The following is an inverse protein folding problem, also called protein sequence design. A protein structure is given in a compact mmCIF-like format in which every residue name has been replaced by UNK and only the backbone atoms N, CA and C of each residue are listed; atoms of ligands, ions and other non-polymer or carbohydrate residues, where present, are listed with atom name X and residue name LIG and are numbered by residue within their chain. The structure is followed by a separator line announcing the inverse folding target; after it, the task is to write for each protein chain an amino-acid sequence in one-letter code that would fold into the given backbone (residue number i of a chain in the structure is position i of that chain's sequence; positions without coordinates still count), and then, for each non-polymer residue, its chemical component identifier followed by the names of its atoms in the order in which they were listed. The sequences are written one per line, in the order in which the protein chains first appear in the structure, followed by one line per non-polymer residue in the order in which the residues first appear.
data_IF_390227994295
#
_entry.id   IF_390227994295
#
_cell.length_a   1.000
_cell.length_b   1.000
_cell.length_c   1.000
_cell.angle_alpha   90.00
_cell.angle_beta   90.00
_cell.angle_gamma   90.00
#
_symmetry.space_group_name_H-M   'P 1'
#
loop_
_entity.id
_entity.type
_entity.pdbx_description
1 polymer ?
#
# COMPACT_ATOMS: atom_id res chain seq x y z
N UNK A 1 -10.89 -2.39 -6.24
CA UNK A 1 -9.57 -1.38 -6.68
C UNK A 1 -8.92 -1.97 -7.14
N UNK A 2 -8.27 -1.94 -8.37
CA UNK A 2 -7.54 -2.36 -9.12
C UNK A 2 -6.16 -1.05 -9.41
N UNK A 3 -4.87 -1.60 -9.58
CA UNK A 3 -3.46 -1.05 -9.93
C UNK A 3 -2.97 -2.11 -11.10
N UNK A 4 -2.78 -1.15 -12.07
CA UNK A 4 -1.81 -1.76 -13.08
C UNK A 4 -2.64 -2.87 -13.55
N UNK A 5 -4.24 -2.54 -13.08
CA UNK A 5 -4.89 -4.02 -13.81
C UNK A 5 -4.96 -4.95 -12.89
N UNK A 6 -4.17 -4.86 -12.07
CA UNK A 6 -4.44 -6.29 -10.94
C UNK A 6 -5.08 -5.86 -9.60
N UNK A 7 -5.68 -6.68 -9.71
CA UNK A 7 -7.04 -6.74 -8.26
C UNK A 7 -6.17 -6.67 -7.00
N UNK A 8 -6.05 -5.39 -6.07
CA UNK A 8 -5.60 -5.34 -4.44
C UNK A 8 -6.86 -6.14 -3.27
N UNK A 9 -6.45 -6.83 -2.65
CA UNK A 9 -7.15 -7.35 -1.71
C UNK A 9 -6.92 -7.20 -0.13
N UNK A 10 -7.32 -6.08 0.02
CA UNK A 10 -6.52 -5.60 1.33
C UNK A 10 -7.88 -5.27 2.65
N UNK A 11 -7.90 -4.81 3.64
CA UNK A 11 -8.60 -4.34 4.58
C UNK A 11 -7.94 -2.89 5.00
N UNK A 12 -7.05 -2.37 4.67
CA UNK A 12 -6.31 -1.41 4.61
C UNK A 12 -5.17 -1.13 4.07
N UNK A 13 -3.63 -0.30 4.17
CA UNK A 13 -2.68 -0.18 4.32
C UNK A 13 -2.13 0.50 5.00
N UNK A 14 -0.56 0.02 5.14
CA UNK A 14 0.63 0.67 6.33
C UNK A 14 0.96 1.45 5.28
N UNK A 15 1.64 2.90 5.81
CA UNK A 15 2.45 3.68 5.12
C UNK A 15 3.69 3.95 6.11
N UNK A 16 5.01 4.32 5.55
CA UNK A 16 5.96 4.64 6.67
C UNK A 16 6.04 6.63 6.59
N UNK A 17 5.16 7.41 6.28
CA UNK A 17 5.08 8.11 5.83
C UNK A 17 6.24 9.22 4.38
N UNK A 18 6.44 8.26 3.49
CA UNK A 18 7.24 9.03 2.36
C UNK A 18 7.24 7.36 1.49
N UNK A 19 7.73 6.29 1.67
CA UNK A 19 7.28 6.01 0.14
C UNK A 19 7.32 4.32 -0.09
N UNK A 20 6.92 3.80 1.42
CA UNK A 20 6.61 2.06 1.59
C UNK A 20 5.18 2.10 1.84
N UNK A 21 4.88 1.33 1.23
CA UNK A 21 3.12 1.37 0.86
C UNK A 21 2.66 -0.50 0.95
N UNK A 22 2.42 -0.98 1.98
CA UNK A 22 2.00 -1.87 2.22
C UNK A 22 0.32 -2.14 2.23
N UNK A 23 -0.16 -3.73 1.59
CA UNK A 23 -1.17 -3.67 1.29
C UNK A 23 -1.73 -4.79 2.60
N UNK A 24 -2.64 -4.29 3.33
CA UNK A 24 -2.84 -5.69 4.31
C UNK A 24 -3.75 -6.12 4.67
N UNK A 25 -3.75 -7.30 4.37
CA UNK A 25 -4.67 -8.00 4.73
C UNK A 25 -6.05 -8.65 5.57
N UNK A 26 -5.31 -8.40 7.08
CA UNK A 26 -5.50 -9.01 8.14
C UNK A 26 -5.75 -7.66 9.06
N UNK A 27 -6.65 -8.19 10.69
CA UNK A 27 -6.59 -6.79 11.29
C UNK A 27 -4.83 -7.31 12.15
N UNK A 28 -4.09 -8.68 12.28
CA UNK A 28 -3.40 -8.93 12.76
C UNK A 28 -1.79 -7.84 11.96
N UNK A 29 -2.06 -8.31 10.65
CA UNK A 29 -0.86 -7.25 9.91
C UNK A 29 -0.86 -6.34 9.86
N UNK A 30 -2.16 -4.69 10.24
CA UNK A 30 -2.33 -4.17 10.76
C UNK A 30 -1.90 -3.68 11.80
N UNK A 31 -2.09 -4.45 12.98
CA UNK A 31 -1.45 -4.43 14.22
C UNK A 31 -0.06 -4.31 14.25
N UNK A 32 0.55 -5.37 13.55
CA UNK A 32 2.10 -5.63 13.50
C UNK A 32 2.97 -4.23 12.86
N UNK A 33 1.80 -3.52 11.55
CA UNK A 33 2.53 -2.47 11.21
C UNK A 33 2.90 -1.60 12.20
N UNK A 34 1.58 -0.93 12.60
CA UNK A 34 1.74 0.03 14.26
C UNK A 34 2.65 -0.42 14.62
N UNK A 35 2.49 -1.40 15.24
CA UNK A 35 3.70 -1.98 16.27
C UNK A 35 5.24 -1.48 15.87
N UNK A 36 5.45 -1.72 14.43
CA UNK A 36 6.53 -1.13 13.28
C UNK A 36 6.74 0.35 13.18
N UNK A 37 5.93 0.84 13.69
CA UNK A 37 6.02 2.58 13.46
C UNK A 37 5.23 2.98 12.24
N UNK A 38 4.51 2.55 11.53
CA UNK A 38 3.50 2.66 10.38
C UNK A 38 2.19 2.90 10.93
N UNK A 39 1.87 3.91 9.69
CA UNK A 39 0.47 4.49 9.86
C UNK A 39 -0.20 3.68 9.11
N UNK A 40 -1.46 3.08 10.03
CA UNK A 40 -2.16 2.48 9.18
C UNK A 40 -3.68 3.26 8.48
N UNK A 41 -4.11 2.67 7.36
CA UNK A 41 -5.09 4.05 6.42
C UNK A 41 -6.34 2.64 5.60
N UNK A 42 -7.29 3.11 5.35
CA UNK A 42 -8.56 2.32 4.81
C UNK A 42 -7.68 2.72 3.24
N UNK A 43 -8.15 1.88 2.66
CA UNK A 43 -7.94 1.18 1.15
C UNK A 43 -8.06 2.40 0.09
N UNK A 44 -9.33 3.13 0.45
CA UNK A 44 -9.46 4.27 -0.57
C UNK A 44 -9.28 5.80 0.01
N UNK A 45 -8.25 5.64 0.78
CA UNK A 45 -7.10 6.59 0.70
C UNK A 45 -5.93 6.25 0.02
N UNK A 46 -5.55 5.51 -0.62
CA UNK A 46 -4.49 4.67 -1.31
C UNK A 46 -3.87 5.38 -2.28
N UNK A 47 -4.98 6.22 -3.58
CA UNK A 47 -4.54 7.01 -4.50
C UNK A 47 -4.10 8.59 -3.69
N UNK A 48 -4.80 8.84 -3.08
CA UNK A 48 -4.04 10.33 -2.22
C UNK A 48 -2.85 9.61 -1.34
N UNK A 49 -2.55 8.92 -0.98
CA UNK A 49 -1.27 8.78 -0.24
C UNK A 49 0.04 8.55 -1.94
N UNK A 50 -0.22 7.20 -2.34
CA UNK A 50 0.33 7.75 -3.96
C UNK A 50 0.89 8.91 -4.43
N UNK A 51 -0.02 9.55 -4.93
CA UNK A 51 -0.20 10.94 -5.13
C UNK A 51 1.11 11.98 -4.69
N UNK A 52 0.91 11.61 -3.04
CA UNK A 52 1.47 12.31 -2.20
C UNK A 52 3.13 11.85 -2.00
N UNK A 53 3.39 10.88 -1.56
CA UNK A 53 4.52 9.70 -1.48
C UNK A 53 5.56 10.50 -2.57
N UNK A 54 6.68 10.42 -2.26
CA UNK A 54 7.68 10.54 -2.34
C UNK A 54 7.78 9.48 -3.81
N UNK A 55 9.12 9.72 -5.03
CA UNK A 55 9.17 9.03 -6.54
C UNK A 55 9.40 7.58 -6.39
N UNK A 56 10.36 7.13 -4.64
CA UNK A 56 10.76 5.56 -4.63
C UNK A 56 9.76 4.99 -4.26
N UNK A 57 8.05 5.20 -4.39
CA UNK A 57 7.10 4.76 -3.67
C UNK A 57 7.02 3.32 -4.68
N UNK A 58 6.36 2.23 -3.67
CA UNK A 58 6.04 0.78 -4.17
C UNK A 58 4.56 0.52 -3.46
N UNK A 59 4.38 -0.39 -3.80
CA UNK A 59 3.11 -0.72 -3.17
C UNK A 59 3.36 -2.29 -3.63
N UNK A 60 3.57 -3.37 -1.92
CA UNK A 60 3.46 -4.28 -2.16
C UNK A 60 2.16 -4.91 -1.17
N UNK A 61 2.00 -6.62 -0.54
CA UNK A 61 1.56 -6.74 0.62
C UNK A 61 2.40 -6.55 1.69
N UNK A 62 1.74 -6.41 2.89
CA UNK A 62 2.74 -6.84 4.45
C UNK A 62 4.07 -8.13 4.87
N UNK A 63 3.50 -9.11 4.20
CA UNK A 63 3.90 -10.19 3.98
C UNK A 63 4.69 -10.72 2.72
N UNK A 64 5.22 -9.23 1.85
CA UNK A 64 6.04 -9.40 0.36
C UNK A 64 5.76 -10.68 -0.68
N UNK A 65 4.83 -11.16 -0.19
CA UNK A 65 4.15 -12.24 -1.51
C UNK A 65 3.82 -11.21 -2.47
N UNK A 66 3.45 -10.66 -2.77
CA UNK A 66 2.75 -9.92 -3.94
C UNK A 66 3.66 -8.78 -3.97
N UNK A 67 3.36 -8.05 -5.25
CA UNK A 67 4.03 -7.01 -5.42
C UNK A 67 3.08 -6.43 -6.62
N UNK A 68 2.61 -5.19 -6.08
CA UNK A 68 1.52 -4.37 -7.13
C UNK A 68 1.89 -3.08 -8.16
N UNK A 69 3.15 -3.14 -7.68
CA UNK A 69 4.05 -1.53 -8.08
C UNK A 69 5.63 -1.45 -7.64
N UNK A 70 6.38 -1.60 -8.09
CA UNK A 70 7.63 -1.62 -8.41
C UNK A 70 8.17 -0.47 -8.05
N UNK A 71 9.42 0.09 -7.61
CA UNK A 71 9.84 1.21 -7.54
C UNK A 71 10.51 1.41 -9.02
N UNK A 72 9.75 3.10 -8.80
CA UNK A 72 10.08 3.99 -10.41
C UNK A 72 8.73 3.25 -11.26
N UNK A 73 7.90 3.09 -11.05
CA UNK A 73 7.05 2.16 -12.07
C UNK A 73 5.53 3.35 -11.40
N UNK A 74 5.10 3.54 -12.42
CA UNK A 74 3.44 4.37 -12.30
C UNK A 74 2.85 3.13 -11.71
N UNK A 75 1.51 3.95 -11.14
CA UNK A 75 0.41 3.33 -10.41
C UNK A 75 -1.01 3.64 -11.08
N UNK A 76 -1.59 3.35 -12.02
CA UNK A 76 -2.66 3.33 -12.84
C UNK A 76 -4.13 2.41 -11.92
N UNK A 77 -4.51 3.39 -11.32
CA UNK A 77 -6.07 3.49 -10.01
C UNK A 77 -6.75 3.58 -10.79
N UNK A 78 -7.93 2.14 -10.71
CA UNK A 78 -9.51 2.07 -11.51
C UNK A 78 -10.04 1.50 -10.30
N UNK A 79 -11.68 1.30 -10.59
CA UNK A 79 -12.43 0.63 -9.88
C UNK A 79 -12.55 -0.80 -9.55
#
# INVERSE_FOLDING_TARGET
MKVNGIEIKGIGFAFDGCHKIYVVKNKQQAKQAQESGYITYQMHHLPHIWSNACPLRFISTWDLTDYYVHQSEQAVFTD
#
